data_IF_987838439444
#
_entry.id   IF_987838439444
#
_cell.length_a   1.000
_cell.length_b   1.000
_cell.length_c   1.000
_cell.angle_alpha   90.00
_cell.angle_beta   90.00
_cell.angle_gamma   90.00
#
_symmetry.space_group_name_H-M   'P 1'
#
loop_
_entity.id
_entity.type
_entity.pdbx_description
1 polymer ?
#
# COMPACT_ATOMS: atom_id res chain seq x y z
N UNK A 1 -3.87 0.64 -1.60
CA UNK A 1 -4.36 1.65 -1.19
C UNK A 1 -5.83 1.31 -1.30
N UNK A 2 -6.39 2.02 -2.01
CA UNK A 2 -8.21 2.15 -1.88
C UNK A 2 -9.06 0.77 -1.55
N UNK A 3 -8.57 0.09 -1.70
CA UNK A 3 -9.46 -1.67 -0.99
C UNK A 3 -9.22 -1.47 0.70
N UNK A 4 -7.68 -1.13 0.99
CA UNK A 4 -7.16 -1.21 2.16
C UNK A 4 -7.98 -0.07 3.14
N UNK A 5 -7.65 1.31 2.51
CA UNK A 5 -8.48 2.58 2.57
C UNK A 5 -10.18 2.15 2.82
N UNK A 6 -10.79 1.45 2.63
CA UNK A 6 -11.68 1.84 2.49
C UNK A 6 -12.25 0.29 3.31
N UNK A 7 -11.74 -0.26 3.93
CA UNK A 7 -11.76 -1.12 4.79
C UNK A 7 -12.33 -2.66 4.23
N UNK A 8 -12.43 -2.59 2.88
CA UNK A 8 -12.72 -3.75 2.50
C UNK A 8 -11.77 -5.15 2.20
N UNK A 9 -11.00 -4.67 2.62
CA UNK A 9 -10.07 -5.74 3.06
C UNK A 9 -8.78 -5.68 4.29
N UNK A 10 -8.44 -6.99 4.60
CA UNK A 10 -7.57 -6.70 5.64
C UNK A 10 -6.05 -6.44 5.45
N UNK A 11 -5.23 -7.02 3.97
CA UNK A 11 -4.11 -6.73 4.24
C UNK A 11 -3.92 -6.86 2.46
N UNK A 12 -3.20 -6.27 1.85
CA UNK A 12 -2.60 -6.42 -0.02
C UNK A 12 -1.22 -6.32 0.08
N UNK A 13 -1.00 -7.46 -0.63
CA UNK A 13 0.29 -7.91 -1.43
C UNK A 13 0.73 -6.89 -3.18
N UNK A 14 2.20 -6.29 -3.24
CA UNK A 14 2.07 -5.37 -4.15
C UNK A 14 3.42 -5.67 -4.14
N UNK A 15 4.33 -5.13 -5.57
CA UNK A 15 5.68 -5.03 -5.60
C UNK A 15 6.30 -3.33 -5.38
N UNK A 16 6.78 -2.94 -5.30
CA UNK A 16 7.47 -1.37 -5.19
C UNK A 16 8.81 -1.15 -5.91
N UNK A 17 8.86 -1.10 -7.03
CA UNK A 17 9.81 -0.83 -7.91
C UNK A 17 9.96 0.89 -7.57
N UNK A 18 9.00 1.34 -8.17
CA UNK A 18 9.18 2.88 -8.01
C UNK A 18 8.06 3.76 -7.09
N UNK A 19 7.91 3.10 -5.67
CA UNK A 19 6.79 3.67 -5.02
C UNK A 19 5.55 2.81 -5.38
N UNK A 20 5.07 1.92 -5.73
CA UNK A 20 3.89 1.63 -6.11
C UNK A 20 3.01 1.07 -5.02
N UNK A 21 3.80 0.69 -3.85
CA UNK A 21 3.34 0.51 -2.70
C UNK A 21 2.72 1.72 -1.68
N UNK A 22 4.11 2.70 -1.18
CA UNK A 22 3.80 3.23 -0.36
C UNK A 22 3.19 4.69 -1.13
N UNK A 23 3.40 4.92 -2.34
CA UNK A 23 2.30 6.40 -2.95
C UNK A 23 1.02 5.95 -2.98
N UNK A 24 0.63 5.01 -3.27
CA UNK A 24 -1.04 4.69 -2.93
C UNK A 24 -1.38 4.06 -1.30
N UNK A 25 -0.60 3.83 -0.43
CA UNK A 25 -0.74 4.10 0.75
C UNK A 25 -0.62 5.15 1.76
N UNK A 26 0.45 6.16 1.33
CA UNK A 26 -0.01 7.62 1.07
C UNK A 26 -1.28 8.24 1.15
N UNK A 27 -1.89 8.03 -0.20
CA UNK A 27 -3.07 8.78 -0.68
C UNK A 27 -4.40 8.36 0.08
N UNK A 28 -4.31 7.20 0.37
CA UNK A 28 -5.22 5.94 0.79
C UNK A 28 -5.10 5.76 2.69
N UNK A 29 -4.71 6.82 3.57
CA UNK A 29 -4.25 7.19 4.68
C UNK A 29 -3.97 5.54 5.32
N UNK A 30 -2.92 4.56 4.51
CA UNK A 30 -2.94 3.54 4.92
C UNK A 30 -1.36 3.25 5.27
N UNK A 31 -0.93 1.96 6.26
CA UNK A 31 0.51 1.60 6.25
C UNK A 31 0.67 1.35 5.12
N UNK A 32 2.05 1.37 4.38
CA UNK A 32 2.80 0.66 3.20
C UNK A 32 4.34 0.33 3.54
N UNK A 33 4.42 -0.96 3.63
CA UNK A 33 5.73 -1.07 3.83
C UNK A 33 6.54 -1.66 2.59
N UNK A 34 7.86 -0.90 2.39
CA UNK A 34 8.88 -1.81 1.10
C UNK A 34 10.18 -2.31 1.84
N UNK A 35 10.09 -3.22 2.48
CA UNK A 35 11.30 -4.54 2.47
C UNK A 35 12.76 -3.75 1.41
N UNK A 36 14.26 -4.30 2.50
CA UNK A 36 15.26 -4.37 1.61
C UNK A 36 14.96 -4.88 0.62
N UNK A 37 15.62 -4.24 -0.80
CA UNK A 37 15.85 -5.10 -1.93
C UNK A 37 16.69 -6.45 -1.64
#
# INVERSE_FOLDING_TARGET
GALLGAGASLLGLGSDLAGSIRVPAMFNGVFGHKPTP
#
